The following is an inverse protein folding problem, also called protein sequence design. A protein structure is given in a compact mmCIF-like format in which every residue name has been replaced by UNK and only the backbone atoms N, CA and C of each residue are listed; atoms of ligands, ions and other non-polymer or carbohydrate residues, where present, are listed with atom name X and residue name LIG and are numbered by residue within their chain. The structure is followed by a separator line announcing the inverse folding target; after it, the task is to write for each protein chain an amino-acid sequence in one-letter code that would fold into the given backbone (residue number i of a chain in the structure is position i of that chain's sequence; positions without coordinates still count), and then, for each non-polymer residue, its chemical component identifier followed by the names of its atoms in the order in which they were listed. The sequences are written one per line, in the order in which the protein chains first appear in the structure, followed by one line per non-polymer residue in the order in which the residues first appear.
data_IF_794551175827
#
_entry.id   IF_794551175827
#
_cell.length_a   1.000
_cell.length_b   1.000
_cell.length_c   1.000
_cell.angle_alpha   90.00
_cell.angle_beta   90.00
_cell.angle_gamma   90.00
#
_symmetry.space_group_name_H-M   'P 1'
#
loop_
_entity.id
_entity.type
_entity.pdbx_description
1 polymer ?
#
# COMPACT_ATOMS: atom_id res chain seq x y z
N UNK A 1 31.58 27.49 -3.53
CA UNK A 1 32.21 25.76 -3.25
C UNK A 1 33.90 25.49 -3.89
N UNK A 2 34.86 25.27 -2.93
CA UNK A 2 36.25 25.05 -2.83
C UNK A 2 36.41 23.64 -3.76
N UNK A 3 37.15 23.64 -4.83
CA UNK A 3 37.25 22.40 -5.52
C UNK A 3 39.25 22.29 -4.74
N UNK A 4 39.39 21.37 -4.24
CA UNK A 4 41.15 21.48 -3.71
C UNK A 4 41.94 20.04 -4.43
N UNK A 5 42.59 20.65 -5.21
CA UNK A 5 43.63 19.28 -5.45
C UNK A 5 43.94 18.46 -4.51
N UNK A 6 44.40 17.34 -5.02
CA UNK A 6 45.37 16.38 -3.65
C UNK A 6 46.87 16.85 -3.02
N UNK A 7 47.31 17.72 -3.61
CA UNK A 7 48.32 18.89 -3.11
C UNK A 7 47.71 19.74 -2.53
N UNK A 8 46.63 19.80 -1.82
CA UNK A 8 45.95 21.14 -1.46
C UNK A 8 45.85 22.41 -2.04
N UNK A 9 46.35 22.40 -3.64
CA UNK A 9 46.36 23.76 -4.13
C UNK A 9 44.52 23.56 -4.35
N UNK A 10 44.29 25.58 -4.81
CA UNK A 10 42.87 25.64 -5.11
C UNK A 10 42.48 25.31 -6.74
N UNK A 11 42.11 24.13 -7.04
CA UNK A 11 41.76 24.08 -8.32
C UNK A 11 40.50 24.78 -8.91
N UNK A 12 39.58 25.36 -8.37
CA UNK A 12 38.50 26.11 -8.38
C UNK A 12 38.13 26.31 -7.18
N UNK A 13 37.92 28.28 -7.60
CA UNK A 13 36.84 28.82 -6.54
C UNK A 13 35.61 29.52 -7.07
N UNK A 14 34.76 28.71 -6.92
CA UNK A 14 33.33 29.64 -7.48
C UNK A 14 32.51 30.39 -6.14
N UNK A 15 33.22 31.59 -6.29
CA UNK A 15 32.99 32.57 -5.65
C UNK A 15 31.64 32.79 -5.89
N UNK A 16 30.35 31.90 -4.81
CA UNK A 16 29.10 32.66 -4.55
C UNK A 16 29.04 33.84 -3.49
N UNK A 17 28.18 34.44 -3.60
CA UNK A 17 27.57 35.08 -2.41
C UNK A 17 26.28 34.65 -1.90
N UNK A 18 26.13 34.11 -1.05
CA UNK A 18 25.19 33.81 -0.07
C UNK A 18 24.97 34.41 1.02
N UNK A 19 23.81 35.13 1.44
CA UNK A 19 23.91 35.59 2.66
C UNK A 19 23.36 34.19 3.45
N UNK A 20 23.74 33.58 4.41
CA UNK A 20 23.81 33.13 6.02
C UNK A 20 21.85 33.00 6.17
N UNK A 21 21.42 31.72 5.50
CA UNK A 21 20.14 31.30 5.71
C UNK A 21 20.05 31.00 7.45
N UNK A 22 20.17 32.19 8.40
CA UNK A 22 19.96 31.13 9.90
C UNK A 22 18.80 30.22 10.11
N UNK A 23 17.80 30.67 9.50
CA UNK A 23 16.35 30.19 9.75
C UNK A 23 16.67 28.55 8.79
N UNK A 24 16.83 28.62 8.04
CA UNK A 24 17.24 27.01 7.34
C UNK A 24 17.68 26.45 8.34
N UNK A 25 19.19 27.09 8.47
CA UNK A 25 20.27 26.00 9.30
C UNK A 25 19.89 25.46 10.79
N UNK A 26 18.91 26.56 11.72
CA UNK A 26 18.49 25.90 12.64
C UNK A 26 16.97 25.02 12.53
N UNK A 27 16.74 24.78 11.17
CA UNK A 27 15.51 23.98 10.81
C UNK A 27 16.17 22.34 10.33
N UNK A 28 17.35 22.59 10.13
CA UNK A 28 18.12 21.23 9.57
C UNK A 28 19.09 21.49 10.68
N UNK A 29 19.41 21.85 12.30
CA UNK A 29 20.17 21.81 12.70
C UNK A 29 18.98 20.78 13.60
N UNK A 30 17.78 20.95 14.08
CA UNK A 30 16.79 20.54 14.13
C UNK A 30 15.98 19.04 13.77
N UNK A 31 15.84 19.20 12.65
CA UNK A 31 15.54 17.77 12.12
C UNK A 31 16.59 16.82 11.93
N UNK A 32 18.28 17.40 11.94
CA UNK A 32 19.44 16.31 12.43
C UNK A 32 19.33 15.79 13.86
N UNK A 33 18.72 16.52 14.38
CA UNK A 33 18.40 16.35 16.12
C UNK A 33 17.20 14.71 16.05
N UNK A 34 15.92 15.17 15.33
CA UNK A 34 15.16 14.44 14.97
C UNK A 34 15.60 13.02 14.55
N UNK A 35 16.54 13.37 13.72
CA UNK A 35 16.85 11.99 13.04
C UNK A 35 17.94 11.20 13.56
N UNK A 36 18.69 11.83 15.06
CA UNK A 36 19.20 10.98 16.39
C UNK A 36 17.84 10.52 17.02
N UNK A 37 16.83 11.24 17.58
CA UNK A 37 16.11 10.52 17.93
C UNK A 37 15.44 9.41 17.74
N UNK A 38 15.17 9.42 16.36
CA UNK A 38 14.49 8.15 15.54
C UNK A 38 15.25 6.94 15.61
N UNK A 39 16.80 7.37 15.41
CA UNK A 39 17.82 6.12 15.68
C UNK A 39 17.97 5.49 17.06
N UNK A 40 17.87 6.40 18.20
CA UNK A 40 17.71 5.61 19.65
C UNK A 40 17.20 5.10 20.32
N UNK A 41 15.43 5.95 19.98
CA UNK A 41 14.74 6.14 20.89
C UNK A 41 13.73 5.55 19.48
N UNK A 42 12.85 3.86 20.27
CA UNK A 42 12.35 3.10 19.39
C UNK A 42 11.06 3.12 20.22
N UNK A 43 10.69 3.82 21.67
CA UNK A 43 9.49 3.69 22.25
C UNK A 43 8.22 4.56 21.61
N UNK A 44 9.02 5.55 21.50
CA UNK A 44 8.42 6.68 20.37
C UNK A 44 7.73 6.66 19.12
N UNK A 45 6.81 6.37 19.05
CA UNK A 45 6.49 6.73 17.12
C UNK A 45 6.96 8.06 16.51
N UNK A 46 7.62 7.41 15.47
CA UNK A 46 8.12 8.48 14.00
C UNK A 46 7.48 9.23 13.87
N UNK A 47 5.78 10.00 13.61
CA UNK A 47 5.05 10.94 13.63
C UNK A 47 5.23 11.45 14.96
N UNK A 48 5.11 11.13 16.04
CA UNK A 48 4.79 11.90 17.17
C UNK A 48 6.38 12.63 17.92
N UNK A 49 7.69 12.16 17.11
CA UNK A 49 9.00 12.34 17.41
C UNK A 49 9.13 14.10 16.83
N UNK A 50 8.48 13.79 15.30
CA UNK A 50 8.36 14.46 14.46
C UNK A 50 7.18 15.98 14.60
N UNK A 51 6.45 15.85 15.46
CA UNK A 51 5.01 16.82 15.88
C UNK A 51 5.95 17.32 17.16
N UNK A 52 6.21 16.78 17.75
CA UNK A 52 6.75 17.41 19.18
C UNK A 52 7.90 18.52 18.81
N UNK A 53 8.62 17.90 17.69
CA UNK A 53 10.00 18.65 16.76
C UNK A 53 9.27 19.98 16.36
N UNK A 54 8.12 19.97 15.24
CA UNK A 54 7.69 21.29 14.47
C UNK A 54 6.88 22.01 16.03
N UNK A 55 6.51 21.31 16.89
CA UNK A 55 5.91 21.94 17.86
C UNK A 55 6.90 23.09 18.36
N UNK A 56 8.08 22.51 19.14
CA UNK A 56 9.26 23.30 19.59
C UNK A 56 9.75 24.65 18.11
N UNK A 57 9.56 24.05 17.47
CA UNK A 57 9.70 25.05 15.92
C UNK A 57 8.58 26.19 15.96
N UNK A 58 7.68 25.83 15.99
CA UNK A 58 6.60 26.76 16.29
C UNK A 58 6.59 27.62 17.12
N UNK A 59 6.61 27.28 18.50
CA UNK A 59 7.01 27.81 19.49
C UNK A 59 8.20 29.16 19.80
N UNK A 60 8.93 28.60 18.83
CA UNK A 60 10.01 29.84 18.29
C UNK A 60 9.84 30.51 17.62
N UNK A 61 8.31 30.53 17.02
CA UNK A 61 7.59 31.75 15.65
C UNK A 61 8.78 31.05 14.41
N UNK A 62 9.84 30.45 14.23
CA UNK A 62 10.12 29.72 13.00
C UNK A 62 9.02 29.47 11.60
N UNK A 63 7.56 29.15 12.39
CA UNK A 63 6.69 28.83 11.07
C UNK A 63 6.50 30.24 10.56
N UNK A 64 6.24 31.56 11.19
CA UNK A 64 6.19 32.85 10.69
C UNK A 64 7.01 33.40 9.52
N UNK A 65 8.12 32.91 9.57
CA UNK A 65 9.72 33.07 9.04
C UNK A 65 9.52 32.17 7.41
N UNK A 66 9.73 30.86 8.11
CA UNK A 66 9.77 29.95 6.95
C UNK A 66 9.00 28.94 7.21
N UNK A 67 8.90 27.90 5.64
CA UNK A 67 8.00 26.61 5.90
C UNK A 67 8.53 25.37 6.02
N UNK A 68 7.76 25.25 7.64
CA UNK A 68 8.23 23.87 7.58
C UNK A 68 7.64 22.93 7.31
N UNK A 69 8.70 21.93 6.39
CA UNK A 69 8.31 20.72 5.59
C UNK A 69 7.09 19.74 6.49
N UNK A 70 6.36 19.18 5.68
CA UNK A 70 4.94 18.42 6.23
C UNK A 70 6.04 17.21 6.48
N UNK A 71 5.24 16.17 7.52
CA UNK A 71 5.55 14.35 7.44
C UNK A 71 5.19 14.04 6.34
N UNK A 72 4.95 14.13 5.63
CA UNK A 72 4.54 13.36 4.79
C UNK A 72 5.91 13.56 3.41
N UNK A 73 6.91 14.54 3.31
CA UNK A 73 7.69 15.19 2.53
C UNK A 73 8.94 14.36 3.23
N UNK A 74 9.38 14.69 5.11
CA UNK A 74 10.52 13.61 5.65
C UNK A 74 10.51 12.32 6.23
N UNK A 75 9.18 12.03 5.83
CA UNK A 75 8.95 10.49 6.72
C UNK A 75 9.97 9.49 6.09
N UNK A 76 10.00 9.81 4.75
CA UNK A 76 10.96 8.49 4.00
C UNK A 76 12.35 8.66 4.65
N UNK A 77 13.03 9.52 5.27
CA UNK A 77 14.20 9.96 5.97
C UNK A 77 14.10 9.36 7.42
N UNK A 78 13.43 9.79 8.12
CA UNK A 78 13.15 9.20 9.13
C UNK A 78 13.14 7.43 9.64
N UNK A 79 12.10 7.19 8.55
CA UNK A 79 11.82 5.81 8.75
C UNK A 79 13.18 5.11 7.99
N UNK A 80 13.77 5.60 6.96
CA UNK A 80 15.00 5.22 6.59
C UNK A 80 16.41 5.19 7.81
N UNK A 81 16.47 6.25 8.13
CA UNK A 81 17.29 6.34 9.30
C UNK A 81 17.33 4.90 10.72
N UNK A 82 16.20 4.97 11.19
CA UNK A 82 15.18 4.05 12.28
C UNK A 82 15.53 2.53 12.23
N UNK A 83 15.78 2.83 10.16
CA UNK A 83 15.63 1.08 9.96
C UNK A 83 17.08 0.72 9.26
N UNK A 84 18.03 1.74 9.34
CA UNK A 84 19.55 1.44 9.12
C UNK A 84 19.84 1.32 11.05
N UNK A 85 19.29 2.03 11.86
CA UNK A 85 20.03 1.72 13.16
C UNK A 85 19.93 0.59 13.91
N UNK A 86 18.44 0.08 13.13
CA UNK A 86 18.06 -1.20 13.73
C UNK A 86 18.37 -2.36 13.09
N UNK A 87 20.00 -2.20 11.82
CA UNK A 87 20.38 -3.24 11.08
C UNK A 87 19.64 -4.40 10.09
N UNK A 88 18.23 -3.32 9.76
CA UNK A 88 17.40 -4.02 9.19
C UNK A 88 17.76 -3.79 7.53
N UNK A 89 18.05 -5.37 7.44
CA UNK A 89 18.79 -4.95 5.62
C UNK A 89 16.89 -4.45 4.72
N UNK A 90 17.76 -4.05 3.85
CA UNK A 90 16.68 -3.43 3.12
C UNK A 90 16.49 -4.53 2.40
N UNK A 91 14.76 -5.00 2.17
CA UNK A 91 14.17 -6.30 1.78
C UNK A 91 13.27 -5.62 0.69
N UNK A 92 14.51 -5.46 -0.57
CA UNK A 92 13.70 -4.89 -1.57
C UNK A 92 14.08 -6.09 -2.87
N UNK A 93 13.24 -7.41 -2.63
CA UNK A 93 13.34 -8.16 -4.16
C UNK A 93 13.24 -7.41 -5.20
N UNK A 94 14.45 -7.46 -6.37
CA UNK A 94 14.24 -6.70 -7.44
C UNK A 94 13.15 -7.50 -8.97
N UNK A 95 13.38 -8.86 -8.46
CA UNK A 95 12.22 -9.70 -9.33
C UNK A 95 11.72 -10.49 -8.53
N UNK A 96 10.72 -11.00 -9.55
CA UNK A 96 9.59 -12.28 -8.27
C UNK A 96 10.20 -13.05 -8.20
N UNK A 97 11.51 -13.72 -8.89
CA UNK A 97 12.09 -15.15 -8.81
C UNK A 97 13.02 -15.36 -6.93
N UNK A 98 13.73 -13.69 -6.90
CA UNK A 98 13.94 -13.59 -5.69
C UNK A 98 13.34 -13.54 -4.18
N UNK A 99 11.76 -13.40 -4.12
CA UNK A 99 11.41 -13.55 -3.41
C UNK A 99 11.10 -14.99 -2.95
N UNK A 100 11.58 -14.67 -1.36
CA UNK A 100 11.40 -16.11 -0.86
C UNK A 100 10.59 -16.22 0.31
N UNK A 101 9.36 -17.28 0.44
CA UNK A 101 8.20 -17.45 1.36
C UNK A 101 9.06 -18.04 2.35
N UNK A 102 8.63 -17.16 3.62
CA UNK A 102 9.70 -17.65 5.27
C UNK A 102 8.92 -18.74 5.44
N UNK A 103 9.39 -19.74 5.82
CA UNK A 103 9.01 -21.28 6.51
C UNK A 103 7.75 -21.08 7.27
N UNK A 104 7.90 -20.41 7.89
CA UNK A 104 6.62 -19.86 9.22
C UNK A 104 5.27 -19.88 8.44
N UNK A 105 5.39 -19.22 6.85
CA UNK A 105 3.91 -19.38 6.49
C UNK A 105 4.05 -20.30 5.07
N UNK A 106 4.94 -21.30 5.09
CA UNK A 106 4.72 -22.23 4.11
C UNK A 106 3.32 -23.36 4.59
N UNK A 107 3.40 -23.30 5.77
CA UNK A 107 1.87 -24.03 6.60
C UNK A 107 0.66 -23.68 5.78
N UNK A 108 0.38 -22.23 5.66
CA UNK A 108 -0.42 -21.87 4.74
C UNK A 108 -0.60 -21.31 3.07
N UNK A 109 0.57 -21.42 2.86
CA UNK A 109 0.73 -21.08 1.18
C UNK A 109 0.29 -22.63 0.67
N UNK A 110 -0.67 -22.34 -0.36
CA UNK A 110 -1.99 -22.99 -1.14
C UNK A 110 -0.92 -23.41 -2.81
N UNK A 111 -0.43 -22.17 -3.34
CA UNK A 111 0.22 -22.28 -4.33
C UNK A 111 1.32 -21.46 -4.67
N UNK A 112 2.50 -21.48 -5.50
CA UNK A 112 3.36 -21.05 -5.30
C UNK A 112 4.06 -21.04 -7.30
N UNK A 113 3.14 -20.47 -7.98
CA UNK A 113 2.32 -19.79 -9.46
C UNK A 113 4.16 -19.38 -10.02
N UNK A 114 4.82 -20.17 -11.15
CA UNK A 114 5.73 -19.65 -11.37
C UNK A 114 5.81 -19.66 -12.93
N UNK A 115 6.06 -18.40 -13.97
CA UNK A 115 6.29 -19.43 -15.60
C UNK A 115 7.48 -17.84 -15.59
N UNK A 116 7.38 -17.77 -16.67
CA UNK A 116 9.00 -16.41 -16.99
C UNK A 116 8.94 -15.34 -17.70
N UNK A 117 7.11 -15.02 -16.92
CA UNK A 117 6.64 -13.58 -16.69
C UNK A 117 5.86 -13.52 -15.78
N UNK A 118 5.42 -14.16 -14.97
CA UNK A 118 4.26 -14.33 -13.90
C UNK A 118 5.03 -15.37 -13.11
N UNK A 119 4.30 -14.22 -11.44
CA UNK A 119 4.35 -15.11 -10.16
C UNK A 119 3.02 -15.08 -9.63
N UNK A 120 2.33 -16.08 -9.01
CA UNK A 120 1.58 -15.90 -8.02
C UNK A 120 1.46 -16.67 -6.73
N UNK A 121 1.76 -16.27 -5.34
CA UNK A 121 1.57 -16.57 -4.25
C UNK A 121 0.17 -16.41 -3.61
N UNK A 122 -0.42 -17.75 -3.40
CA UNK A 122 -1.59 -17.52 -3.02
C UNK A 122 -1.59 -17.95 -1.40
N UNK A 123 -2.11 -17.93 -0.93
CA UNK A 123 -2.35 -18.23 1.07
C UNK A 123 -3.79 -18.50 1.16
N UNK A 124 -3.73 -19.14 2.09
CA UNK A 124 -5.16 -19.56 3.16
C UNK A 124 -4.59 -20.17 4.11
N UNK A 125 -5.35 -19.89 5.30
CA UNK A 125 -5.89 -20.99 6.14
C UNK A 125 -6.05 -22.09 6.07
N UNK A 126 -6.23 -23.27 6.71
CA UNK A 126 -7.04 -24.59 6.44
C UNK A 126 -8.53 -24.38 6.86
N UNK A 127 -9.15 -23.37 7.80
CA UNK A 127 -10.27 -22.85 8.31
C UNK A 127 -10.88 -22.45 7.19
N UNK A 128 -10.01 -21.36 6.78
CA UNK A 128 -10.56 -20.56 5.92
C UNK A 128 -11.17 -21.77 4.58
N UNK A 129 -10.70 -22.66 3.91
CA UNK A 129 -11.15 -23.42 3.18
C UNK A 129 -12.27 -24.00 3.24
N UNK A 130 -12.63 -24.03 4.68
CA UNK A 130 -13.93 -24.78 5.21
C UNK A 130 -14.85 -23.75 4.96
N UNK A 131 -14.84 -22.41 5.19
CA UNK A 131 -15.29 -21.53 5.05
C UNK A 131 -16.24 -21.45 3.65
N UNK A 132 -14.78 -21.47 2.55
CA UNK A 132 -15.19 -21.13 0.90
C UNK A 132 -16.19 -22.29 0.41
N UNK A 133 -16.08 -23.45 1.28
CA UNK A 133 -16.69 -24.96 0.68
C UNK A 133 -18.65 -24.69 0.61
N UNK A 134 -18.99 -23.75 1.55
CA UNK A 134 -20.04 -23.01 1.43
C UNK A 134 -20.32 -22.18 0.35
N UNK A 135 -21.36 -22.86 -0.88
CA UNK A 135 -21.33 -21.45 -1.60
C UNK A 135 -22.51 -20.43 -1.66
N UNK A 136 -22.94 -20.20 -0.49
CA UNK A 136 -24.16 -19.49 -0.71
C UNK A 136 -23.82 -18.24 0.36
N UNK A 137 -22.31 -18.34 0.57
CA UNK A 137 -21.80 -17.42 1.60
C UNK A 137 -20.96 -16.40 0.30
N UNK A 138 -21.22 -15.03 0.42
CA UNK A 138 -21.34 -13.83 -0.68
C UNK A 138 -19.58 -13.39 -0.12
N UNK A 139 -18.82 -13.98 -1.26
CA UNK A 139 -17.59 -13.45 -1.26
C UNK A 139 -17.23 -11.94 -1.84
N UNK A 140 -16.63 -11.23 -1.22
CA UNK A 140 -16.10 -10.00 -1.68
C UNK A 140 -14.48 -10.11 -2.03
N UNK A 141 -14.14 -9.50 -3.49
CA UNK A 141 -12.67 -9.56 -3.71
C UNK A 141 -12.45 -8.15 -4.15
N UNK A 142 -11.57 -7.89 -3.60
CA UNK A 142 -10.49 -6.61 -3.41
C UNK A 142 -9.42 -6.60 -4.09
N UNK A 143 -8.32 -5.28 -4.79
CA UNK A 143 -7.40 -5.67 -5.08
C UNK A 143 -6.46 -4.15 -4.37
N UNK A 144 -5.62 -4.34 -3.57
CA UNK A 144 -4.85 -2.92 -3.17
C UNK A 144 -3.54 -2.97 -3.46
N UNK A 145 -3.20 -2.24 -3.97
CA UNK A 145 -2.16 -1.25 -4.86
C UNK A 145 -1.00 -0.99 -4.22
N UNK A 146 -1.47 0.43 -3.56
CA UNK A 146 -0.70 1.31 -2.76
C UNK A 146 0.36 0.61 -1.80
N UNK A 147 0.63 -0.13 -1.46
CA UNK A 147 0.69 -1.12 -0.34
C UNK A 147 1.44 -2.40 -0.40
N UNK A 148 1.42 -3.17 -1.82
CA UNK A 148 1.73 -4.31 -2.68
C UNK A 148 3.22 -3.69 -2.30
N UNK A 149 3.78 -5.13 -1.55
CA UNK A 149 5.55 -4.62 -1.80
C UNK A 149 5.76 -5.38 -3.71
N UNK A 150 7.07 -4.59 -3.86
CA UNK A 150 7.62 -4.92 -4.97
C UNK A 150 8.37 -5.92 -4.98
N UNK A 151 8.23 -7.50 -5.96
CA UNK A 151 8.27 -7.08 -7.28
C UNK A 151 6.83 -6.92 -7.72
N UNK A 152 6.40 -7.54 -6.55
CA UNK A 152 4.36 -7.34 -6.77
C UNK A 152 3.59 -6.58 -7.34
N UNK A 153 2.16 -6.54 -8.06
CA UNK A 153 1.70 -5.14 -8.19
C UNK A 153 0.70 -5.15 -7.30
N UNK A 154 0.32 -6.02 -6.94
CA UNK A 154 -1.04 -6.01 -5.95
C UNK A 154 -0.86 -7.27 -5.50
N UNK A 155 -1.65 -6.81 -4.46
CA UNK A 155 -2.22 -7.92 -2.79
C UNK A 155 -3.43 -7.72 -3.18
N UNK A 156 -4.28 -8.96 -4.05
CA UNK A 156 -5.21 -9.31 -4.25
C UNK A 156 -5.98 -10.31 -3.03
N UNK A 157 -7.40 -9.62 -2.79
CA UNK A 157 -7.82 -10.68 -1.23
C UNK A 157 -9.50 -11.42 -1.68
N UNK A 158 -9.85 -11.90 -1.17
CA UNK A 158 -10.98 -12.40 -0.88
C UNK A 158 -11.51 -12.15 0.61
N UNK A 159 -12.76 -11.66 0.71
CA UNK A 159 -13.59 -11.69 2.00
C UNK A 159 -14.86 -12.30 1.77
N UNK A 160 -15.06 -13.44 3.03
CA UNK A 160 -16.69 -13.69 2.70
C UNK A 160 -17.44 -12.83 4.43
N UNK A 161 -18.41 -12.53 3.53
CA UNK A 161 -19.65 -12.33 4.58
C UNK A 161 -20.18 -13.24 5.55
N UNK A 162 -20.08 -13.43 6.65
CA UNK A 162 -20.63 -14.23 7.53
C UNK A 162 -21.92 -14.23 8.21
N UNK A 163 -22.52 -12.91 7.65
CA UNK A 163 -23.74 -12.52 8.10
C UNK A 163 -23.65 -11.13 8.58
N UNK A 164 -23.57 -10.44 8.14
CA UNK A 164 -23.38 -8.91 8.02
C UNK A 164 -24.56 -8.25 8.36
N UNK A 165 -24.93 -7.31 9.52
CA UNK A 165 -26.09 -7.18 9.67
C UNK A 165 -25.93 -5.48 9.51
N UNK A 166 -27.34 -4.28 9.09
CA UNK A 166 -27.14 -3.28 9.15
C UNK A 166 -26.06 -2.47 10.10
N UNK A 167 -25.53 -3.04 11.61
CA UNK A 167 -25.22 -2.40 12.47
C UNK A 167 -23.99 -2.94 12.30
N UNK A 168 -23.16 -4.39 12.28
CA UNK A 168 -22.56 -5.05 12.01
C UNK A 168 -21.91 -5.82 11.40
N UNK A 169 -20.38 -5.60 10.83
CA UNK A 169 -20.03 -6.01 9.24
C UNK A 169 -19.42 -7.41 10.01
N UNK A 170 -19.28 -8.06 9.44
CA UNK A 170 -19.04 -10.09 10.13
C UNK A 170 -18.66 -10.58 9.00
N UNK A 171 -17.01 -9.58 8.09
CA UNK A 171 -16.68 -9.78 6.52
C UNK A 171 -15.21 -9.96 6.83
N UNK A 172 -14.79 -11.18 7.09
CA UNK A 172 -13.40 -11.68 7.20
C UNK A 172 -12.82 -11.85 5.76
N UNK A 173 -11.26 -11.83 5.71
CA UNK A 173 -10.46 -12.31 4.41
C UNK A 173 -9.81 -13.70 4.68
N UNK A 174 -10.49 -14.34 3.62
CA UNK A 174 -10.01 -15.97 3.72
C UNK A 174 -9.26 -16.13 2.87
N UNK A 175 -8.72 -14.98 1.90
CA UNK A 175 -7.52 -15.99 0.70
C UNK A 175 -7.22 -14.38 0.64
N UNK A 176 -5.30 -14.59 0.53
CA UNK A 176 -4.83 -13.59 0.02
C UNK A 176 -3.14 -14.11 -1.50
N UNK A 177 -3.57 -13.71 -1.94
CA UNK A 177 -2.63 -13.10 -3.41
C UNK A 177 -2.10 -12.57 -3.87
N UNK A 178 -0.72 -12.62 -3.59
CA UNK A 178 0.55 -11.55 -4.61
C UNK A 178 0.51 -11.62 -5.90
N UNK A 179 0.31 -10.73 -6.78
CA UNK A 179 0.06 -10.77 -8.50
C UNK A 179 1.20 -9.71 -8.65
N UNK A 180 1.48 -10.37 -9.73
CA UNK A 180 2.58 -10.08 -10.60
C UNK A 180 2.10 -8.62 -11.35
N UNK A 181 0.87 -8.80 -11.92
CA UNK A 181 0.37 -7.93 -12.77
C UNK A 181 -1.05 -8.01 -12.58
N UNK A 182 -2.11 -7.24 -13.55
CA UNK A 182 -3.52 -7.41 -13.23
C UNK A 182 -3.92 -7.12 -14.87
N UNK A 183 -3.27 -8.69 -15.55
CA UNK A 183 -4.12 -8.94 -16.54
C UNK A 183 -5.11 -9.93 -16.57
N UNK A 184 -5.84 -10.22 -17.16
CA UNK A 184 -7.02 -10.96 -17.51
C UNK A 184 -7.00 -12.92 -17.51
N UNK A 185 -5.73 -12.48 -17.97
CA UNK A 185 -5.02 -13.97 -17.98
C UNK A 185 -4.33 -14.03 -16.65
N UNK A 186 -3.83 -13.45 -15.73
CA UNK A 186 -3.06 -13.72 -14.37
C UNK A 186 -4.47 -13.60 -13.48
N UNK A 187 -6.04 -13.14 -13.67
CA UNK A 187 -6.91 -13.30 -12.79
C UNK A 187 -7.35 -14.86 -13.22
N UNK A 188 -7.90 -15.17 -14.26
CA UNK A 188 -7.84 -16.54 -14.25
C UNK A 188 -6.82 -17.26 -14.09
N UNK A 189 -5.55 -17.62 -13.77
CA UNK A 189 -4.59 -18.37 -13.25
C UNK A 189 -4.84 -18.33 -11.84
N UNK A 190 -4.86 -17.29 -11.43
CA UNK A 190 -5.71 -17.04 -9.73
C UNK A 190 -6.77 -17.75 -9.22
N UNK A 191 -7.60 -17.31 -10.30
CA UNK A 191 -9.18 -18.57 -9.73
C UNK A 191 -9.10 -19.89 -10.30
N UNK A 192 -8.60 -20.33 -11.21
CA UNK A 192 -7.96 -21.70 -11.64
C UNK A 192 -7.01 -22.67 -10.30
N UNK A 193 -6.23 -21.85 -10.08
CA UNK A 193 -5.45 -22.24 -8.90
C UNK A 193 -6.50 -22.33 -7.27
N UNK A 194 -7.53 -21.72 -7.28
CA UNK A 194 -8.05 -21.12 -6.05
C UNK A 194 -9.02 -22.95 -6.16
N UNK A 195 -9.59 -22.73 -7.54
CA UNK A 195 -10.07 -23.78 -7.42
C UNK A 195 -9.74 -25.34 -7.61
N UNK A 196 -8.81 -24.97 -7.96
CA UNK A 196 -7.53 -26.53 -7.92
C UNK A 196 -6.98 -26.77 -6.46
N UNK A 197 -6.63 -25.89 -5.29
CA UNK A 197 -6.70 -25.83 -4.70
C UNK A 197 -7.51 -26.04 -3.16
N UNK A 198 -9.26 -25.78 -3.56
CA UNK A 198 -10.13 -25.58 -3.09
C UNK A 198 -10.86 -26.15 -3.93
N UNK A 199 -11.37 -27.39 -4.04
CA UNK A 199 -12.03 -27.85 -5.68
C UNK A 199 -13.84 -27.44 -4.54
N UNK A 200 -14.11 -27.65 -3.44
CA UNK A 200 -15.41 -27.21 -3.53
C UNK A 200 -16.07 -25.67 -2.89
N UNK A 201 -14.91 -24.70 -3.44
CA UNK A 201 -15.16 -23.26 -3.96
C UNK A 201 -15.90 -23.08 -5.03
N UNK A 202 -17.43 -23.07 -5.24
CA UNK A 202 -18.28 -22.31 -6.14
C UNK A 202 -18.83 -21.78 -5.93
N UNK A 203 -18.74 -20.32 -5.77
CA UNK A 203 -19.34 -19.19 -4.92
C UNK A 203 -20.66 -18.94 -5.87
N UNK A 204 -21.67 -18.76 -5.50
CA UNK A 204 -22.76 -17.91 -6.34
C UNK A 204 -22.63 -16.80 -6.84
N UNK A 205 -22.55 -15.97 -5.92
CA UNK A 205 -21.87 -14.64 -5.61
C UNK A 205 -20.80 -14.47 -5.25
N UNK A 206 -20.52 -13.49 -6.42
CA UNK A 206 -19.13 -12.54 -6.19
C UNK A 206 -19.45 -11.20 -5.91
N UNK A 207 -19.01 -10.39 -5.47
CA UNK A 207 -18.98 -8.95 -5.63
C UNK A 207 -17.40 -8.27 -5.47
N UNK A 208 -17.13 -7.50 -6.71
CA UNK A 208 -15.85 -7.09 -6.67
C UNK A 208 -16.10 -5.45 -7.37
N UNK A 209 -14.90 -4.59 -7.58
CA UNK A 209 -15.34 -3.79 -8.52
C UNK A 209 -15.56 -3.51 -10.06
N UNK A 210 -15.91 -2.79 -10.56
CA UNK A 210 -16.65 -2.73 -12.31
C UNK A 210 -15.22 -3.42 -13.07
N UNK A 211 -14.06 -3.71 -12.72
CA UNK A 211 -12.90 -4.16 -13.77
C UNK A 211 -13.36 -5.54 -14.51
N UNK A 212 -13.58 -5.45 -15.80
CA UNK A 212 -13.68 -5.66 -16.79
C UNK A 212 -12.99 -7.58 -17.12
N UNK A 213 -11.65 -7.45 -16.47
CA UNK A 213 -10.36 -8.43 -16.78
C UNK A 213 -10.91 -8.95 -15.73
N UNK A 214 -11.80 -9.10 -14.56
CA UNK A 214 -11.66 -9.66 -13.02
C UNK A 214 -13.08 -10.14 -13.27
N UNK A 215 -13.43 -9.48 -13.74
CA UNK A 215 -15.69 -9.68 -14.11
C UNK A 215 -15.38 -11.03 -15.20
N UNK A 216 -14.57 -11.27 -16.06
CA UNK A 216 -14.48 -11.55 -17.24
C UNK A 216 -13.55 -13.68 -16.78
N UNK A 217 -12.44 -12.53 -15.87
CA UNK A 217 -11.90 -14.18 -15.44
C UNK A 217 -12.52 -15.31 -14.32
N UNK A 218 -13.35 -14.66 -13.71
CA UNK A 218 -14.29 -14.93 -13.10
C UNK A 218 -15.43 -15.89 -13.92
N UNK A 219 -15.77 -15.32 -14.54
CA UNK A 219 -16.75 -16.37 -15.45
C UNK A 219 -16.42 -17.31 -16.11
N UNK A 220 -15.64 -16.99 -16.64
CA UNK A 220 -14.19 -18.05 -17.56
C UNK A 220 -14.13 -18.96 -16.43
N UNK A 221 -14.11 -18.93 -14.72
CA UNK A 221 -13.91 -20.32 -14.72
C UNK A 221 -14.70 -20.55 -13.42
N UNK A 222 -15.99 -19.89 -13.59
CA UNK A 222 -17.07 -19.97 -12.60
C UNK A 222 -18.49 -19.16 -13.17
N UNK A 223 -18.63 -19.77 -14.43
CA UNK A 223 -20.10 -19.62 -15.48
C UNK A 223 -21.16 -19.10 -14.66
N UNK A 224 -21.35 -20.06 -13.58
CA UNK A 224 -22.95 -20.04 -12.70
C UNK A 224 -23.18 -18.97 -11.70
N UNK A 225 -21.93 -18.41 -11.40
CA UNK A 225 -21.41 -17.46 -10.10
C UNK A 225 -22.34 -15.93 -10.57
N UNK A 226 -23.03 -15.51 -10.19
CA UNK A 226 -23.89 -13.76 -9.96
C UNK A 226 -22.76 -12.96 -9.41
N UNK A 227 -22.50 -12.12 -10.52
CA UNK A 227 -21.61 -11.34 -10.03
C UNK A 227 -22.16 -10.07 -10.17
N UNK A 228 -22.00 -9.25 -8.74
CA UNK A 228 -22.45 -8.05 -8.36
C UNK A 228 -21.37 -6.84 -8.40
N UNK A 229 -21.41 -5.82 -8.70
CA UNK A 229 -20.54 -4.22 -8.57
C UNK A 229 -20.48 -4.30 -7.31
N UNK A 230 -19.25 -3.32 -6.72
CA UNK A 230 -19.32 -2.97 -5.37
C UNK A 230 -19.97 -1.33 -5.58
N UNK A 231 -21.03 -1.45 -4.82
CA UNK A 231 -21.82 -0.11 -5.03
C UNK A 231 -20.48 0.93 -4.03
N UNK A 232 -19.78 1.03 -2.96
CA UNK A 232 -18.60 1.48 -2.71
C UNK A 232 -17.77 2.25 -4.02
N UNK A 233 -17.05 1.26 -4.27
CA UNK A 233 -16.40 1.92 -5.53
C UNK A 233 -16.94 2.70 -6.35
N UNK A 234 -18.19 2.15 -7.23
CA UNK A 234 -19.11 2.54 -7.99
C UNK A 234 -19.57 3.79 -7.14
N UNK A 235 -20.08 4.63 -6.32
CA UNK A 235 -20.33 5.51 -5.52
C UNK A 235 -18.75 6.41 -5.89
N UNK A 236 -17.90 6.45 -5.43
CA UNK A 236 -16.75 6.75 -5.73
C UNK A 236 -16.14 6.99 -6.92
N UNK A 237 -16.60 6.39 -7.67
CA UNK A 237 -16.15 6.62 -9.20
C UNK A 237 -16.85 7.78 -9.42
N UNK A 238 -18.30 7.71 -9.36
CA UNK A 238 -19.50 8.64 -9.78
C UNK A 238 -19.03 10.17 -9.40
N UNK A 239 -18.72 10.42 -7.87
CA UNK A 239 -18.48 11.35 -7.34
C UNK A 239 -16.77 11.97 -8.02
N UNK A 240 -16.10 10.89 -7.79
CA UNK A 240 -14.61 11.58 -8.88
C UNK A 240 -15.20 12.32 -10.07
N UNK A 241 -16.37 11.56 -11.22
CA UNK A 241 -17.07 12.24 -12.31
C UNK A 241 -17.27 12.86 -12.02
N UNK A 242 -18.57 13.41 -10.84
CA UNK A 242 -18.96 14.46 -11.50
C UNK A 242 -18.19 15.91 -10.25
N UNK A 243 -16.70 15.35 -10.00
CA UNK A 243 -16.22 16.64 -9.76
C UNK A 243 -15.05 16.79 -10.67
N UNK A 244 -14.86 16.24 -11.34
CA UNK A 244 -13.88 16.16 -12.68
C UNK A 244 -14.71 17.52 -14.16
N UNK A 245 -16.24 17.03 -13.82
CA UNK A 245 -17.33 17.03 -14.79
C UNK A 245 -17.98 18.75 -14.07
N UNK A 246 -17.67 19.19 -12.94
CA UNK A 246 -17.93 20.72 -12.55
C UNK A 246 -19.66 20.12 -11.94
N UNK A 247 -19.81 19.43 -11.67
CA UNK A 247 -21.27 18.94 -11.00
C UNK A 247 -21.66 19.29 -9.37
N UNK A 248 -20.20 18.89 -8.83
CA UNK A 248 -20.07 18.83 -7.01
C UNK A 248 -19.68 20.66 -7.23
N UNK A 249 -19.50 21.46 -7.79
CA UNK A 249 -19.22 22.85 -7.72
C UNK A 249 -20.82 23.38 -7.68
N UNK A 250 -21.75 22.80 -8.09
CA UNK A 250 -23.40 23.44 -7.95
C UNK A 250 -23.71 23.66 -6.60
N UNK A 251 -24.21 24.69 -6.26
CA UNK A 251 -25.09 25.10 -4.45
C UNK A 251 -25.74 23.75 -3.95
N UNK A 252 -26.38 22.96 -5.67
CA UNK A 252 -27.52 22.13 -4.88
C UNK A 252 -27.41 20.49 -4.84
N UNK A 253 -25.99 20.49 -4.71
CA UNK A 253 -25.51 18.84 -4.34
C UNK A 253 -25.12 18.91 -3.21
N UNK A 254 -24.91 20.19 -1.95
CA UNK A 254 -24.66 20.11 -0.85
C UNK A 254 -25.86 19.43 0.37
N UNK A 255 -26.75 19.67 -0.43
CA UNK A 255 -28.41 19.28 0.67
C UNK A 255 -28.92 17.90 0.75
N UNK A 256 -28.48 16.98 0.14
CA UNK A 256 -28.36 15.73 0.37
C UNK A 256 -27.51 14.58 0.84
N UNK A 257 -27.04 15.07 2.03
CA UNK A 257 -26.11 13.64 2.61
C UNK A 257 -26.91 14.08 3.93
#
# INVERSE_FOLDING_TARGET
MLVINNDNSIKREDRHNCEPDFTSNELEIKFNECVEKVKTDYTVPIPTVFRQTVAELKDKGISLIQRIPTFKNVKNKFYRNRNKSLGVKKICFNTLKQVVVPERFKSFLLADYYNSRNRILLFAGEHCKTILANPNLTVLCDGTFKFCLKPFQQLYTLHVDLGSSKTHTNKIPVIYALLANKTKITYKILFSLIKSQIPQFDPKNIILDFERAKMSAIKDIFPETCISGCFFHFSRSLWRKADEVGITKSALARKHI
#
